data_IF_266600340748
#
_entry.id   IF_266600340748
#
_cell.length_a   1.000
_cell.length_b   1.000
_cell.length_c   1.000
_cell.angle_alpha   90.00
_cell.angle_beta   90.00
_cell.angle_gamma   90.00
#
_symmetry.space_group_name_H-M   'P 1'
#
loop_
_entity.id
_entity.type
_entity.pdbx_description
1 polymer ?
#
# COMPACT_ATOMS: atom_id res chain seq x y z
N UNK A 1 -6.21 7.43 -7.25
CA UNK A 1 -6.05 7.84 -5.18
C UNK A 1 -3.73 8.61 -5.68
N UNK A 2 -3.94 8.60 -4.34
CA UNK A 2 -2.50 8.97 -4.16
C UNK A 2 -2.21 8.68 -2.41
N UNK A 3 -0.84 8.07 -2.31
CA UNK A 3 -0.50 7.66 -0.94
C UNK A 3 -0.86 9.12 -0.30
N UNK A 4 -1.31 9.21 0.91
CA UNK A 4 -1.24 10.76 1.18
C UNK A 4 -0.01 11.20 1.86
N UNK A 5 0.48 12.49 1.88
CA UNK A 5 1.79 12.65 2.57
C UNK A 5 2.30 12.97 3.63
N UNK A 6 3.46 12.14 4.04
CA UNK A 6 3.18 11.87 5.52
C UNK A 6 3.72 10.84 5.78
N UNK A 7 3.09 9.51 5.12
CA UNK A 7 3.02 8.07 5.40
C UNK A 7 4.06 7.68 4.47
N UNK A 8 5.03 7.03 4.87
CA UNK A 8 5.91 6.30 4.71
C UNK A 8 5.90 4.80 5.02
N UNK A 9 6.81 4.06 3.81
CA UNK A 9 7.05 3.01 4.06
C UNK A 9 8.56 2.95 5.04
N UNK A 10 8.25 1.28 5.91
CA UNK A 10 9.77 1.58 7.11
C UNK A 10 9.55 -0.27 7.25
N UNK A 11 11.10 -0.65 7.50
CA UNK A 11 11.33 -1.55 8.35
C UNK A 11 11.42 -1.65 9.43
N UNK A 12 10.12 -2.21 10.53
CA UNK A 12 10.60 -2.27 11.79
C UNK A 12 10.24 -3.78 12.58
N UNK A 13 11.54 -3.79 12.90
CA UNK A 13 11.96 -5.51 13.33
C UNK A 13 11.81 -6.22 12.56
N UNK A 14 12.20 -6.03 11.16
CA UNK A 14 12.31 -6.84 10.09
C UNK A 14 10.74 -7.24 9.21
N UNK A 15 9.88 -6.36 9.79
CA UNK A 15 8.64 -5.92 8.93
C UNK A 15 8.03 -4.58 8.24
N UNK A 16 7.63 -4.53 7.00
CA UNK A 16 7.09 -3.70 6.34
C UNK A 16 6.12 -3.03 6.95
N UNK A 17 6.31 -1.82 7.44
CA UNK A 17 5.76 -1.11 8.07
C UNK A 17 4.90 0.46 7.76
N UNK A 18 3.67 0.67 7.92
CA UNK A 18 3.17 2.39 7.16
C UNK A 18 3.90 3.03 8.63
N UNK A 19 4.15 4.18 8.30
CA UNK A 19 4.32 5.02 9.35
C UNK A 19 3.73 5.82 9.08
N UNK A 20 3.17 6.96 10.08
CA UNK A 20 3.25 8.49 9.78
C UNK A 20 3.76 9.04 10.42
N UNK A 21 4.84 9.96 9.39
CA UNK A 21 5.77 11.06 9.05
C UNK A 21 5.36 12.10 9.25
N UNK A 22 5.70 13.55 9.54
CA UNK A 22 5.34 14.64 9.55
C UNK A 22 3.69 14.85 9.15
N UNK A 23 2.79 14.33 9.81
CA UNK A 23 1.21 14.63 9.80
C UNK A 23 1.40 15.02 11.45
N UNK A 24 1.66 15.58 12.06
CA UNK A 24 1.51 15.56 13.53
C UNK A 24 2.04 15.05 14.30
N UNK A 25 1.23 14.43 15.24
CA UNK A 25 1.59 12.69 16.19
C UNK A 25 1.49 11.98 15.89
N UNK A 26 2.55 10.72 16.04
CA UNK A 26 2.67 9.68 16.04
C UNK A 26 1.53 9.02 16.74
N UNK A 27 0.83 8.25 15.61
CA UNK A 27 -0.23 7.79 16.53
C UNK A 27 0.38 6.22 16.22
N UNK A 28 0.49 5.25 17.40
CA UNK A 28 1.35 4.17 17.32
C UNK A 28 -0.40 3.38 16.94
N UNK A 29 -1.10 3.33 17.28
CA UNK A 29 -2.62 2.22 16.69
C UNK A 29 -2.72 2.57 15.29
N UNK A 30 -1.74 3.34 14.43
CA UNK A 30 -1.64 3.57 12.87
C UNK A 30 -1.04 2.56 12.49
N UNK A 31 -0.07 2.32 13.15
CA UNK A 31 1.15 1.77 12.68
C UNK A 31 0.85 0.12 12.11
N UNK A 32 0.99 0.18 10.58
CA UNK A 32 0.39 -1.00 9.72
C UNK A 32 1.32 -1.66 9.20
N UNK A 33 1.43 -3.28 9.40
CA UNK A 33 2.02 -3.79 8.87
C UNK A 33 1.49 -4.33 7.22
N UNK A 34 2.77 -4.71 6.49
CA UNK A 34 2.40 -5.41 5.05
C UNK A 34 3.11 -6.16 5.18
N UNK A 35 2.72 -7.17 4.54
CA UNK A 35 3.05 -8.51 3.62
C UNK A 35 3.59 -8.14 2.40
N UNK A 36 4.26 -8.81 1.66
CA UNK A 36 5.55 -8.69 0.53
C UNK A 36 4.84 -8.05 -0.26
N UNK A 37 3.61 -8.59 -0.87
CA UNK A 37 2.87 -8.11 -2.11
C UNK A 37 2.66 -6.71 -1.50
N UNK A 38 2.11 -6.51 -0.52
CA UNK A 38 1.58 -5.01 -0.18
C UNK A 38 2.57 -3.66 -0.34
N UNK A 39 3.89 -4.64 0.32
CA UNK A 39 4.48 -4.01 0.16
C UNK A 39 5.32 -3.14 -1.04
N UNK A 40 5.46 -4.49 -1.62
CA UNK A 40 6.15 -4.20 -3.73
C UNK A 40 4.85 -3.62 -3.68
N UNK A 41 3.52 -2.89 -3.70
CA UNK A 41 2.48 -2.50 -4.36
C UNK A 41 2.76 -0.89 -4.35
N UNK A 42 2.95 -0.77 -2.53
CA UNK A 42 3.39 0.62 -2.01
C UNK A 42 4.40 1.19 -2.41
N UNK A 43 5.56 1.00 -2.68
CA UNK A 43 7.06 1.21 -3.02
C UNK A 43 6.59 1.56 -4.84
N UNK A 44 5.95 0.48 -5.34
CA UNK A 44 5.60 0.94 -6.71
C UNK A 44 5.10 2.30 -7.16
N UNK A 45 4.12 2.61 -6.36
CA UNK A 45 3.25 3.94 -6.48
C UNK A 45 3.41 4.94 -5.50
N UNK A 46 4.41 5.02 -4.86
CA UNK A 46 4.92 6.33 -3.88
C UNK A 46 5.03 7.57 -5.10
N UNK A 47 4.70 8.71 -4.28
CA UNK A 47 4.53 9.75 -5.49
C UNK A 47 3.65 9.80 -6.57
N UNK A 48 3.05 8.57 -7.25
CA UNK A 48 2.39 8.60 -8.28
C UNK A 48 0.77 8.39 -7.76
N UNK A 49 0.09 8.89 -8.92
CA UNK A 49 -1.46 8.68 -9.70
C UNK A 49 -1.27 7.08 -9.52
N UNK A 50 -2.07 6.56 -8.75
CA UNK A 50 -2.65 5.06 -9.62
C UNK A 50 -4.34 4.72 -8.77
N UNK A 51 -4.43 3.61 -9.65
CA UNK A 51 -5.70 3.25 -9.25
C UNK A 51 -6.23 1.41 -9.05
N UNK A 52 -7.04 0.65 -8.66
CA UNK A 52 -6.93 -0.75 -8.23
C UNK A 52 -6.41 -1.47 -10.02
N UNK A 53 -6.60 -0.99 -11.07
CA UNK A 53 -6.23 -1.38 -12.11
C UNK A 53 -4.38 -1.51 -12.21
N UNK A 54 -3.60 -0.45 -11.98
CA UNK A 54 -2.68 -0.25 -11.65
C UNK A 54 -1.90 -1.04 -11.01
N UNK A 55 -2.84 -0.83 -9.76
CA UNK A 55 -2.35 -2.22 -8.83
C UNK A 55 -1.96 -3.58 -9.14
N UNK A 56 -3.41 -4.02 -9.59
CA UNK A 56 -3.36 -5.53 -10.32
C UNK A 56 -2.51 -5.56 -11.36
N UNK A 57 -2.31 -4.75 -12.37
CA UNK A 57 -1.03 -5.13 -13.53
C UNK A 57 0.03 -5.42 -12.76
N UNK A 58 0.26 -4.74 -11.69
CA UNK A 58 1.58 -4.49 -10.68
C UNK A 58 1.49 -6.28 -10.65
N UNK A 59 0.83 -6.52 -9.78
CA UNK A 59 0.77 -7.99 -9.10
C UNK A 59 1.01 -8.97 -10.25
N UNK A 60 0.80 -8.52 -11.57
CA UNK A 60 0.38 -9.27 -12.62
C UNK A 60 1.82 -9.32 -12.98
N UNK A 61 2.69 -8.81 -13.07
CA UNK A 61 3.82 -8.48 -13.49
C UNK A 61 4.82 -8.95 -12.63
N UNK A 62 4.91 -9.18 -11.57
CA UNK A 62 5.61 -9.59 -10.39
C UNK A 62 5.61 -11.13 -10.47
N UNK A 63 4.06 -11.55 -10.07
CA UNK A 63 3.99 -12.82 -9.65
C UNK A 63 3.30 -13.58 -10.83
N UNK A 64 3.03 -13.45 -11.60
CA UNK A 64 2.04 -14.18 -12.68
C UNK A 64 1.07 -14.49 -12.50
N UNK A 65 0.29 -13.88 -12.00
CA UNK A 65 -1.03 -14.45 -11.66
C UNK A 65 -2.23 -13.99 -12.60
N UNK A 66 -3.36 -14.65 -12.68
CA UNK A 66 -4.38 -14.17 -13.54
C UNK A 66 -5.01 -12.69 -13.19
N UNK A 67 -5.71 -12.43 -14.19
CA UNK A 67 -6.09 -11.05 -14.16
C UNK A 67 -7.49 -10.66 -13.03
N UNK A 68 -8.04 -12.03 -13.10
CA UNK A 68 -9.30 -12.31 -12.02
C UNK A 68 -9.29 -11.93 -10.49
N UNK A 69 -8.30 -12.67 -10.24
CA UNK A 69 -7.09 -12.82 -8.67
C UNK A 69 -6.07 -11.22 -8.95
N UNK A 70 -5.48 -11.00 -10.04
CA UNK A 70 -5.12 -9.84 -9.45
C UNK A 70 -6.17 -9.02 -9.17
N UNK A 71 -6.82 -8.37 -9.91
CA UNK A 71 -7.82 -7.45 -9.94
C UNK A 71 -8.48 -7.30 -7.91
N UNK A 72 -9.04 -8.54 -7.33
CA UNK A 72 -9.64 -9.20 -6.52
C UNK A 72 -8.53 -8.48 -5.15
N UNK A 73 -7.35 -9.13 -5.05
CA UNK A 73 -6.52 -9.08 -4.65
C UNK A 73 -5.71 -7.39 -4.56
N UNK A 74 -5.70 -6.58 -5.29
CA UNK A 74 -6.07 -5.28 -5.75
C UNK A 74 -6.64 -3.88 -5.28
N UNK A 75 -7.92 -4.82 -5.66
CA UNK A 75 -8.89 -4.36 -4.60
C UNK A 75 -9.18 -4.23 -3.55
N UNK A 76 -8.53 -5.26 -2.57
CA UNK A 76 -8.71 -5.75 -1.18
C UNK A 76 -7.76 -4.88 -0.95
N UNK A 77 -6.95 -4.33 -1.23
CA UNK A 77 -5.81 -4.19 -0.95
C UNK A 77 -5.96 -2.08 -0.95
N UNK A 78 -6.20 -1.88 -1.79
CA UNK A 78 -7.08 -0.33 -1.93
C UNK A 78 -8.06 0.16 -0.96
N UNK A 79 -8.93 -0.74 -0.84
CA UNK A 79 -9.95 -0.80 0.27
C UNK A 79 -9.36 -0.62 1.59
N UNK A 80 -8.72 -1.48 1.98
CA UNK A 80 -7.73 -1.56 2.77
C UNK A 80 -7.38 0.12 3.00
N UNK A 81 -6.62 0.24 2.01
CA UNK A 81 -5.47 1.40 2.34
C UNK A 81 -6.59 2.64 2.30
N UNK A 82 -7.78 2.87 1.91
CA UNK A 82 -8.44 3.83 2.35
C UNK A 82 -9.52 4.04 3.53
N UNK A 83 -9.92 2.63 3.53
CA UNK A 83 -10.23 2.24 5.56
C UNK A 83 -9.48 3.19 6.30
N UNK A 84 -8.10 2.51 6.43
CA UNK A 84 -7.40 3.16 7.31
C UNK A 84 -6.79 4.76 7.06
N UNK A 85 -6.90 5.27 5.94
CA UNK A 85 -6.72 6.92 6.18
C UNK A 85 -5.57 6.73 5.20
N UNK A 86 -4.66 5.63 4.28
CA UNK A 86 -3.22 6.28 3.85
C UNK A 86 -3.22 6.71 2.70
N UNK A 87 -4.48 6.68 1.90
CA UNK A 87 -4.40 6.82 0.28
C UNK A 87 -5.43 8.13 0.07
N UNK A 88 -5.73 8.69 -0.77
CA UNK A 88 -7.01 9.56 -0.83
C UNK A 88 -7.10 10.14 -2.33
#
# INVERSE_FOLDING_TARGET
MRIIEGFRLRNVMGQATIVGEGVGQIDFNKLITLNDSAAYLWQSVEDKEFDVHTLANLLIEKYGIDQDTALTDAKAIADKWIEIGVVG
#
